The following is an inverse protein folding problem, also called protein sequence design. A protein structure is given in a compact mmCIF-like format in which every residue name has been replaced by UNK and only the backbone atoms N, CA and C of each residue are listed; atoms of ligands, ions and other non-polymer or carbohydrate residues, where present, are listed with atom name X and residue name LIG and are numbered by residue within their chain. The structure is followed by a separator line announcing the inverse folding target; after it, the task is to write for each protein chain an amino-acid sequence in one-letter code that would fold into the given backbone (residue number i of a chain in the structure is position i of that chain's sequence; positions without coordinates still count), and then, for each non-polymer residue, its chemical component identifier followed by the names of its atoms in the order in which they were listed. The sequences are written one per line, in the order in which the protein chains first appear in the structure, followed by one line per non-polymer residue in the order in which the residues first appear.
data_IF_217499591361
#
_entry.id   IF_217499591361
#
_cell.length_a   1.000
_cell.length_b   1.000
_cell.length_c   1.000
_cell.angle_alpha   90.00
_cell.angle_beta   90.00
_cell.angle_gamma   90.00
#
_symmetry.space_group_name_H-M   'P 1'
#
loop_
_entity.id
_entity.type
_entity.pdbx_description
1 polymer ?
#
# COMPACT_ATOMS: atom_id res chain seq x y z
N UNK A 1 21.93 -2.77 -5.89
CA UNK A 1 21.00 -2.55 -5.67
C UNK A 1 20.78 -0.52 -6.45
N UNK A 2 19.97 -0.25 -6.78
CA UNK A 2 20.18 0.81 -7.51
C UNK A 2 18.75 1.49 -7.92
N UNK A 3 18.28 2.89 -7.63
CA UNK A 3 16.86 3.32 -7.54
C UNK A 3 16.99 3.83 -9.42
N UNK A 4 17.24 3.66 -10.63
CA UNK A 4 17.39 3.90 -11.59
C UNK A 4 16.33 3.33 -12.23
N UNK A 5 16.11 1.91 -12.30
CA UNK A 5 14.71 1.22 -12.62
C UNK A 5 13.56 2.41 -12.28
N UNK A 6 13.18 2.45 -11.40
CA UNK A 6 11.90 3.47 -10.44
C UNK A 6 12.52 4.82 -11.02
N UNK A 7 13.41 5.30 -11.21
CA UNK A 7 13.52 7.32 -11.37
C UNK A 7 13.26 7.36 -12.66
N UNK A 8 13.41 5.90 -13.27
CA UNK A 8 13.61 6.46 -15.31
C UNK A 8 11.40 5.53 -15.60
N UNK A 9 11.21 5.41 -14.38
CA UNK A 9 9.78 5.20 -14.82
C UNK A 9 8.64 5.73 -14.76
N UNK A 10 7.28 5.95 -15.24
CA UNK A 10 6.43 6.69 -14.93
C UNK A 10 6.15 7.97 -13.91
N UNK A 11 5.68 9.06 -14.30
CA UNK A 11 5.20 9.57 -12.73
C UNK A 11 4.78 8.86 -11.68
N UNK A 12 3.30 7.90 -12.51
CA UNK A 12 2.57 6.92 -11.69
C UNK A 12 3.23 6.26 -10.84
N UNK A 13 3.82 5.40 -11.44
CA UNK A 13 4.84 4.21 -11.01
C UNK A 13 5.42 4.65 -9.24
N UNK A 14 6.40 6.16 -9.99
CA UNK A 14 7.28 6.84 -8.68
C UNK A 14 6.65 6.89 -7.44
N UNK A 15 5.05 7.87 -8.01
CA UNK A 15 4.82 8.14 -7.33
C UNK A 15 3.97 7.15 -6.22
N UNK A 16 3.41 5.75 -6.71
CA UNK A 16 2.59 4.62 -6.17
C UNK A 16 4.16 3.81 -5.38
N UNK A 17 5.26 4.06 -6.21
CA UNK A 17 6.04 3.24 -5.30
C UNK A 17 6.33 3.96 -3.64
N UNK A 18 6.86 4.95 -4.19
CA UNK A 18 7.28 5.94 -2.83
C UNK A 18 6.32 5.69 -1.72
N UNK A 19 4.81 6.26 -2.27
CA UNK A 19 3.96 5.65 -1.47
C UNK A 19 3.97 4.76 -0.35
N UNK A 20 3.81 3.60 -1.33
CA UNK A 20 3.85 2.23 -0.47
C UNK A 20 4.78 1.70 0.53
N UNK A 21 6.24 2.35 0.39
CA UNK A 21 7.29 2.35 0.93
C UNK A 21 7.19 3.10 1.67
N UNK A 22 6.43 4.25 2.23
CA UNK A 22 6.06 5.36 3.19
C UNK A 22 4.94 4.60 4.09
N UNK A 23 3.87 3.76 3.22
CA UNK A 23 2.96 3.37 3.95
C UNK A 23 3.14 1.98 4.65
N UNK A 24 4.12 1.66 4.13
CA UNK A 24 4.92 0.10 5.18
C UNK A 24 5.63 0.99 6.30
N UNK A 25 6.62 1.81 6.18
CA UNK A 25 7.29 2.14 7.64
C UNK A 25 6.52 3.00 8.65
N UNK A 26 5.10 3.63 7.94
CA UNK A 26 4.07 4.26 9.25
C UNK A 26 3.87 3.28 9.57
N UNK A 27 2.92 1.72 8.93
CA UNK A 27 2.07 0.96 9.33
C UNK A 27 3.02 0.20 10.02
N UNK A 28 4.67 -0.01 10.15
CA UNK A 28 5.39 -0.56 11.01
C UNK A 28 4.96 0.41 12.69
N UNK A 29 5.51 1.68 11.97
CA UNK A 29 5.10 2.50 13.42
C UNK A 29 4.05 2.48 14.35
N UNK A 30 3.41 2.56 13.75
CA UNK A 30 1.62 2.82 14.31
C UNK A 30 1.81 1.43 14.97
N UNK A 31 1.94 -0.23 14.30
CA UNK A 31 1.57 -1.39 15.36
C UNK A 31 2.88 -1.26 16.32
N UNK A 32 3.99 -0.98 16.74
CA UNK A 32 4.95 -1.06 17.40
C UNK A 32 4.53 0.67 18.75
N UNK A 33 3.73 1.31 17.78
CA UNK A 33 3.80 2.32 18.89
C UNK A 33 2.54 2.27 19.85
N UNK A 34 2.15 2.73 20.76
CA UNK A 34 1.09 3.15 21.98
C UNK A 34 -0.71 3.64 20.88
N UNK A 35 -1.26 2.64 21.18
CA UNK A 35 -2.55 3.05 20.46
C UNK A 35 -3.76 4.04 21.10
N UNK A 36 -4.55 4.42 20.36
CA UNK A 36 -5.32 5.96 20.88
C UNK A 36 -4.89 7.13 21.44
N UNK A 37 -3.76 7.34 20.96
CA UNK A 37 -2.95 8.57 21.33
C UNK A 37 -3.18 9.54 20.41
N UNK A 38 -2.95 10.66 20.58
CA UNK A 38 -3.07 11.72 18.88
C UNK A 38 -1.79 11.72 17.92
N UNK A 39 -0.76 10.65 18.22
CA UNK A 39 0.47 10.50 17.57
C UNK A 39 -0.28 8.99 16.88
N UNK A 40 -1.01 8.26 17.12
CA UNK A 40 -1.75 7.67 16.62
C UNK A 40 -2.56 7.98 15.63
N UNK A 41 -3.22 8.62 15.98
CA UNK A 41 -4.45 9.32 15.02
C UNK A 41 -4.18 10.31 13.41
N UNK A 42 -2.97 10.60 13.98
CA UNK A 42 -2.20 11.54 13.21
C UNK A 42 -1.17 10.56 11.87
N UNK A 43 -0.68 9.49 12.25
CA UNK A 43 0.07 8.74 11.60
C UNK A 43 -1.09 8.06 11.30
N UNK A 44 -2.23 7.79 11.39
CA UNK A 44 -3.37 6.48 11.08
C UNK A 44 -3.66 7.38 9.74
N UNK A 45 -4.01 8.85 9.70
CA UNK A 45 -4.72 9.68 8.88
C UNK A 45 -3.60 9.85 7.44
N UNK A 46 -2.29 9.88 7.83
CA UNK A 46 -0.94 9.65 6.88
C UNK A 46 -1.02 8.43 6.12
N UNK A 47 -1.28 7.34 6.81
CA UNK A 47 -1.22 6.17 5.92
C UNK A 47 -2.32 5.72 5.99
N UNK A 48 -3.58 6.06 6.23
CA UNK A 48 -4.92 6.17 5.53
C UNK A 48 -4.96 7.06 3.93
N UNK A 49 -4.32 7.93 3.85
CA UNK A 49 -4.18 8.74 2.90
C UNK A 49 -3.27 8.48 1.65
N UNK A 50 -1.65 8.05 2.15
CA UNK A 50 -1.08 7.10 1.83
C UNK A 50 -1.78 5.77 0.67
N UNK A 51 -2.37 4.99 1.63
CA UNK A 51 -3.36 3.73 1.22
C UNK A 51 -4.23 4.13 0.07
N UNK A 52 -4.88 5.46 0.03
CA UNK A 52 -5.63 5.81 -1.03
C UNK A 52 -4.90 6.04 -2.30
N UNK A 53 -3.70 6.65 -1.99
CA UNK A 53 -2.76 7.26 -3.30
C UNK A 53 -2.16 5.70 -3.72
N UNK A 54 -1.44 4.86 -3.52
CA UNK A 54 -1.49 3.24 -3.67
C UNK A 54 -2.68 2.84 -4.63
N UNK A 55 -3.57 2.82 -3.85
CA UNK A 55 -4.87 1.79 -4.56
C UNK A 55 -5.35 3.18 -6.06
N UNK A 56 -5.65 4.19 -5.66
CA UNK A 56 -6.36 4.87 -6.43
C UNK A 56 -5.50 5.19 -8.25
N UNK A 57 -3.41 4.83 -7.87
CA UNK A 57 -2.39 4.88 -8.88
C UNK A 57 -2.71 3.68 -9.24
N UNK A 58 -2.57 2.68 -8.77
CA UNK A 58 -2.84 1.13 -9.33
C UNK A 58 -3.69 1.18 -10.61
N UNK A 59 -4.62 2.24 -10.77
CA UNK A 59 -5.73 2.09 -11.74
C UNK A 59 -4.70 2.45 -13.18
N UNK A 60 -3.57 3.08 -12.82
CA UNK A 60 -3.21 4.02 -13.85
C UNK A 60 -2.03 3.07 -14.34
N UNK A 61 -1.84 2.11 -13.73
CA UNK A 61 -0.67 0.92 -13.61
C UNK A 61 -0.64 -0.25 -14.47
N UNK A 62 -0.48 -0.77 -15.26
CA UNK A 62 -1.05 -1.34 -16.49
C UNK A 62 0.13 -2.85 -16.90
N UNK A 63 0.68 -3.42 -15.87
CA UNK A 63 2.07 -3.98 -15.90
C UNK A 63 1.59 -5.03 -16.23
N UNK A 64 0.26 -5.84 -15.64
CA UNK A 64 -0.20 -7.59 -15.47
C UNK A 64 -1.72 -6.85 -16.31
N UNK A 65 -1.63 -7.26 -17.57
CA UNK A 65 -3.07 -7.61 -18.09
C UNK A 65 -3.68 -9.01 -18.01
N UNK A 66 -4.49 -9.11 -17.32
CA UNK A 66 -5.53 -10.86 -16.96
C UNK A 66 -6.72 -10.49 -17.63
N UNK A 67 -7.70 -9.43 -17.90
CA UNK A 67 -8.68 -9.65 -18.01
C UNK A 67 -8.95 -7.77 -18.55
N UNK A 68 -8.68 -7.68 -20.13
CA UNK A 68 -8.48 -6.27 -21.04
C UNK A 68 -7.14 -5.62 -20.64
N UNK A 69 -7.54 -4.64 -20.00
CA UNK A 69 -6.41 -3.59 -18.82
C UNK A 69 -6.50 -3.57 -17.47
N UNK A 70 -7.10 -4.41 -16.94
CA UNK A 70 -7.44 -4.75 -15.70
C UNK A 70 -6.87 -6.18 -14.79
N UNK A 71 -6.10 -6.09 -13.97
CA UNK A 71 -5.47 -7.64 -13.33
C UNK A 71 -6.45 -7.70 -11.72
N UNK A 72 -5.76 -8.20 -11.15
CA UNK A 72 -6.18 -8.97 -10.09
C UNK A 72 -6.03 -7.77 -9.35
N UNK A 73 -5.12 -6.87 -9.25
CA UNK A 73 -4.19 -5.98 -8.73
C UNK A 73 -5.19 -4.86 -8.89
N UNK A 74 -6.31 -4.65 -9.75
CA UNK A 74 -7.41 -3.59 -9.49
C UNK A 74 -8.37 -3.98 -8.67
N UNK A 75 -8.66 -5.55 -8.14
CA UNK A 75 -9.54 -5.70 -7.72
C UNK A 75 -9.08 -5.48 -6.22
N UNK A 76 -8.20 -5.94 -5.92
CA UNK A 76 -7.33 -5.65 -4.60
C UNK A 76 -7.62 -3.75 -4.53
N UNK A 77 -6.89 -3.08 -5.23
CA UNK A 77 -7.05 -1.70 -4.98
C UNK A 77 -8.44 -1.17 -4.62
N UNK A 78 -9.88 -1.84 -5.61
CA UNK A 78 -11.24 -1.47 -5.10
C UNK A 78 -11.12 -2.11 -3.57
N UNK A 79 -10.96 -3.11 -3.47
CA UNK A 79 -10.88 -4.03 -1.62
C UNK A 79 -10.16 -2.65 -0.90
N UNK A 80 -9.11 -2.74 -0.87
CA UNK A 80 -8.58 -1.29 -0.33
C UNK A 80 -9.38 -0.28 -0.27
N UNK A 81 -9.92 0.35 -1.10
CA UNK A 81 -10.67 1.79 -0.72
C UNK A 81 -12.07 1.22 -0.30
N UNK A 82 -12.65 0.48 -0.41
CA UNK A 82 -14.15 -0.13 0.43
C UNK A 82 -13.55 -0.08 2.09
N UNK A 83 -12.33 -1.16 1.92
CA UNK A 83 -12.01 -1.53 3.52
C UNK A 83 -11.85 -0.09 4.84
N UNK A 84 -10.45 0.75 3.76
CA UNK A 84 -10.45 2.07 3.99
C UNK A 84 -11.54 2.67 5.38
N UNK A 85 -12.46 3.20 4.43
CA UNK A 85 -13.49 4.19 5.07
C UNK A 85 -14.15 3.35 6.52
N UNK A 86 -14.34 1.59 5.76
CA UNK A 86 -15.00 0.56 7.25
C UNK A 86 -14.16 0.57 8.31
N UNK A 87 -12.34 0.79 7.97
CA UNK A 87 -11.49 0.36 8.98
C UNK A 87 -11.67 1.78 10.04
N UNK A 88 -11.63 3.02 9.69
CA UNK A 88 -11.74 4.15 9.60
C UNK A 88 -13.24 4.74 10.37
N UNK A 89 -14.36 4.01 10.06
CA UNK A 89 -15.44 4.46 10.71
C UNK A 89 -15.65 3.34 11.91
N UNK A 90 -15.07 1.91 11.84
CA UNK A 90 -14.90 1.45 13.42
C UNK A 90 -14.65 1.68 14.05
N UNK A 91 -13.02 2.64 13.85
CA UNK A 91 -12.03 3.49 15.11
C UNK A 91 -13.17 4.21 15.38
N UNK A 92 -14.07 5.05 14.72
CA UNK A 92 -14.91 6.48 15.11
C UNK A 92 -16.32 5.76 15.95
N UNK A 93 -16.75 4.59 15.80
CA UNK A 93 -17.52 4.02 15.81
C UNK A 93 -17.49 3.22 17.60
N UNK A 94 -15.81 3.33 17.96
CA UNK A 94 -15.25 2.72 19.34
C UNK A 94 -15.24 0.90 18.70
N UNK A 95 -15.30 0.64 17.65
CA UNK A 95 -15.21 -1.14 17.29
C UNK A 95 -14.07 -1.49 16.85
N UNK A 96 -12.63 -1.49 18.61
CA UNK A 96 -11.67 -1.35 18.32
C UNK A 96 -11.30 -2.73 17.60
N UNK A 97 -12.15 -4.04 18.13
CA UNK A 97 -11.17 -5.18 17.48
C UNK A 97 -11.94 -4.83 16.16
N UNK A 98 -12.81 -4.76 15.45
CA UNK A 98 -13.23 -4.01 13.42
C UNK A 98 -11.73 -3.70 13.57
N UNK A 99 -11.71 -2.36 14.08
CA UNK A 99 -10.64 -1.58 13.54
C UNK A 99 -9.36 -2.46 13.11
N UNK A 100 -9.22 -2.90 13.96
CA UNK A 100 -8.09 -3.78 14.54
C UNK A 100 -7.39 -4.46 13.40
N UNK A 101 -8.68 -5.74 13.47
CA UNK A 101 -8.41 -6.66 12.36
C UNK A 101 -8.33 -5.76 11.10
N UNK A 102 -9.18 -4.97 10.44
CA UNK A 102 -9.05 -4.41 9.19
C UNK A 102 -7.97 -3.69 8.63
N UNK A 103 -7.21 -3.03 9.87
CA UNK A 103 -6.26 -2.63 9.47
C UNK A 103 -4.94 -3.40 9.32
N UNK A 104 -5.07 -4.59 10.37
CA UNK A 104 -4.02 -5.61 10.12
C UNK A 104 -3.55 -6.24 8.79
N UNK A 105 -5.03 -6.74 8.46
CA UNK A 105 -5.45 -7.27 7.23
C UNK A 105 -5.07 -6.72 6.19
N UNK A 106 -5.25 -5.11 5.92
CA UNK A 106 -4.88 -4.31 4.44
C UNK A 106 -3.37 -4.38 5.15
N UNK A 107 -2.50 -3.99 5.87
CA UNK A 107 -1.40 -4.03 5.71
C UNK A 107 -0.91 -5.09 5.65
N UNK A 108 -0.82 -6.36 5.72
CA UNK A 108 -0.86 -7.69 5.47
C UNK A 108 -0.67 -8.13 4.16
N UNK A 109 -1.94 -7.79 3.53
CA UNK A 109 -2.47 -8.60 2.07
C UNK A 109 -2.21 -7.21 1.45
N UNK A 110 -2.35 -5.85 1.49
CA UNK A 110 -1.77 -4.92 0.37
C UNK A 110 -0.37 -4.58 0.33
N UNK A 111 -0.29 -4.21 1.40
CA UNK A 111 1.35 -3.96 1.68
C UNK A 111 2.09 -5.24 1.36
N UNK A 112 2.22 -5.99 2.26
CA UNK A 112 3.07 -7.35 2.55
C UNK A 112 3.48 -8.60 1.46
N UNK A 113 1.96 -8.81 1.19
CA UNK A 113 1.21 -10.11 0.08
C UNK A 113 1.78 -8.82 -0.80
N UNK A 114 1.23 -7.79 -1.59
CA UNK A 114 1.63 -7.21 -2.93
C UNK A 114 2.89 -6.65 -3.06
N UNK A 115 2.91 -6.11 -2.05
CA UNK A 115 4.89 -5.82 -1.83
C UNK A 115 6.13 -7.17 -2.77
N UNK A 116 5.51 -8.24 -2.13
CA UNK A 116 6.23 -9.78 -2.42
C UNK A 116 6.33 -10.04 -3.41
N UNK A 117 5.26 -9.76 -4.13
CA UNK A 117 5.17 -9.84 -5.74
C UNK A 117 5.76 -8.63 -6.51
N UNK A 118 6.02 -7.66 -5.90
CA UNK A 118 6.54 -6.43 -6.76
C UNK A 118 8.11 -6.56 -6.92
N UNK A 119 8.56 -7.92 -6.24
CA UNK A 119 10.21 -8.40 -6.22
C UNK A 119 10.30 -9.53 -7.51
N UNK A 120 9.34 -10.42 -7.47
CA UNK A 120 9.25 -10.91 -8.72
C UNK A 120 10.15 -10.89 -10.16
N UNK A 121 10.71 -10.98 -10.87
CA UNK A 121 11.40 -11.18 -12.17
C UNK A 121 10.50 -10.50 -13.21
N UNK A 122 10.91 -9.50 -13.44
CA UNK A 122 10.17 -8.44 -14.95
C UNK A 122 9.39 -7.97 -14.20
N UNK A 123 9.67 -7.17 -12.71
CA UNK A 123 9.37 -6.26 -11.87
C UNK A 123 9.81 -5.17 -11.90
N UNK A 124 9.79 -3.31 -11.74
CA UNK A 124 10.58 -2.53 -11.56
C UNK A 124 11.20 -2.79 -10.23
N UNK A 125 10.24 -3.01 -8.66
CA UNK A 125 11.18 -3.09 -7.63
C UNK A 125 12.00 -4.54 -7.86
N UNK A 126 12.22 -5.89 -8.57
CA UNK A 126 12.81 -6.56 -8.70
C UNK A 126 13.86 -5.78 -9.15
N UNK A 127 14.34 -5.11 -10.31
CA UNK A 127 15.31 -4.72 -11.14
C UNK A 127 15.86 -3.47 -9.76
N UNK A 128 15.07 -3.12 -9.27
CA UNK A 128 15.27 -2.07 -8.19
C UNK A 128 16.49 -2.78 -6.63
N UNK A 129 15.85 -3.63 -6.57
CA UNK A 129 16.49 -4.34 -5.20
C UNK A 129 17.53 -5.16 -5.64
N UNK A 130 17.71 -5.99 -6.86
CA UNK A 130 18.18 -7.42 -7.28
C UNK A 130 19.51 -6.78 -8.07
N UNK A 131 19.01 -5.41 -9.33
CA UNK A 131 20.08 -5.38 -9.80
C UNK A 131 21.66 -5.60 -9.80
N UNK A 132 22.17 -6.08 -10.41
CA UNK A 132 23.61 -6.17 -10.27
C UNK A 132 24.62 -4.76 -11.33
N UNK A 133 25.09 -4.09 -11.06
CA UNK A 133 25.91 -3.10 -11.89
C UNK A 133 26.89 -3.52 -12.75
#
# INVERSE_FOLDING_TARGET
MTLDPLLSASPVIIVHAFAAMAAFVVGLVQFAGPKGTTLHRTLGWLWVLTMVTIAASSFWINGIKQVGNYSWIHGLSIFVLVMLPLGVLAARRHRVSAHRQTMIGLFLGALVIAGLFTLMPGRIMHQVVFASK
#
